data_IF_984534214678
#
_entry.id   IF_984534214678
#
_cell.length_a   1.000
_cell.length_b   1.000
_cell.length_c   1.000
_cell.angle_alpha   90.00
_cell.angle_beta   90.00
_cell.angle_gamma   90.00
#
_symmetry.space_group_name_H-M   'P 1'
#
loop_
_entity.id
_entity.type
_entity.pdbx_description
1 polymer ?
#
# COMPACT_ATOMS: atom_id res chain seq x y z
N UNK A 1 -42.40 -11.34 3.95
CA UNK A 1 -42.88 -9.81 2.57
C UNK A 1 -41.52 -9.94 3.21
N UNK A 2 -40.68 -10.13 2.02
CA UNK A 2 -38.91 -10.09 1.68
C UNK A 2 -38.76 -8.76 1.13
N UNK A 3 -38.30 -7.87 1.95
CA UNK A 3 -37.85 -6.21 0.99
C UNK A 3 -36.72 -6.61 0.57
N UNK A 4 -36.97 -7.20 -0.71
CA UNK A 4 -35.20 -7.23 -1.52
C UNK A 4 -34.65 -6.01 -2.21
N UNK A 5 -33.61 -5.68 -1.40
CA UNK A 5 -32.47 -4.95 -1.39
C UNK A 5 -32.98 -4.68 -3.54
N UNK A 6 -32.97 -3.25 -3.33
CA UNK A 6 -33.35 -2.47 -4.53
C UNK A 6 -32.13 -2.42 -5.60
N UNK A 7 -31.93 -3.71 -5.78
CA UNK A 7 -30.85 -4.08 -7.12
C UNK A 7 -31.07 -3.71 -8.26
N UNK A 8 -31.37 -2.43 -8.68
CA UNK A 8 -31.95 -2.07 -10.17
C UNK A 8 -31.36 -2.55 -11.24
N UNK A 9 -31.90 -3.43 -11.52
CA UNK A 9 -31.39 -4.39 -12.78
C UNK A 9 -31.76 -3.65 -13.95
N UNK A 10 -32.35 -2.41 -14.30
CA UNK A 10 -32.29 -2.01 -15.55
C UNK A 10 -31.85 -1.19 -16.06
N UNK A 11 -30.07 -0.35 -15.32
CA UNK A 11 -29.40 0.17 -16.06
C UNK A 11 -28.84 -0.65 -17.05
N UNK A 12 -28.80 -0.23 -18.46
CA UNK A 12 -27.89 -0.95 -19.43
C UNK A 12 -26.48 -0.76 -19.43
N UNK A 13 -26.17 -2.12 -19.30
CA UNK A 13 -24.94 -2.75 -19.12
C UNK A 13 -23.96 -1.52 -20.03
N UNK A 14 -22.80 -1.42 -19.89
CA UNK A 14 -21.95 -0.62 -20.86
C UNK A 14 -21.23 -2.32 -21.69
N UNK A 15 -21.18 -2.07 -22.75
CA UNK A 15 -20.11 -3.00 -23.51
C UNK A 15 -18.52 -2.52 -22.86
N UNK A 16 -17.95 -4.04 -22.52
CA UNK A 16 -16.98 -3.76 -21.89
C UNK A 16 -15.91 -5.04 -22.52
N UNK A 17 -16.80 -5.63 -23.39
CA UNK A 17 -15.60 -6.44 -24.22
C UNK A 17 -14.22 -5.73 -24.78
N UNK A 18 -13.32 -6.44 -24.55
CA UNK A 18 -12.09 -6.39 -25.02
C UNK A 18 -11.46 -4.87 -23.65
N UNK A 19 -12.00 -4.79 -22.71
CA UNK A 19 -11.69 -4.17 -21.03
C UNK A 19 -11.60 -4.95 -19.85
N UNK A 20 -10.44 -4.76 -19.01
CA UNK A 20 -10.31 -5.80 -18.17
C UNK A 20 -10.19 -4.43 -17.04
N UNK A 21 -10.24 -5.11 -15.86
CA UNK A 21 -9.97 -3.78 -14.60
C UNK A 21 -9.40 -4.58 -13.40
N UNK A 22 -7.77 -4.26 -13.61
CA UNK A 22 -7.24 -4.61 -12.59
C UNK A 22 -7.16 -3.39 -11.65
N UNK A 23 -7.45 -4.82 -10.09
CA UNK A 23 -7.35 -3.25 -8.74
C UNK A 23 -6.23 -4.74 -8.03
N UNK A 24 -4.98 -3.84 -7.59
CA UNK A 24 -4.36 -4.17 -6.65
C UNK A 24 -4.66 -3.80 -5.43
N UNK A 25 -5.10 -4.36 -4.44
CA UNK A 25 -5.45 -4.85 -2.69
C UNK A 25 -4.53 -5.22 -1.88
N UNK A 26 -3.29 -5.39 -2.33
CA UNK A 26 -2.42 -5.38 -1.48
C UNK A 26 -1.65 -4.49 -0.21
N UNK A 27 -2.15 -3.19 -0.67
CA UNK A 27 -2.18 -2.20 0.23
C UNK A 27 -3.46 -2.01 1.51
N UNK A 28 -4.44 -2.60 0.90
CA UNK A 28 -5.53 -3.09 2.18
C UNK A 28 -5.40 -4.32 2.71
N UNK A 29 -6.69 -4.01 3.67
CA UNK A 29 -6.78 -4.70 5.11
C UNK A 29 -5.84 -5.05 6.43
N UNK A 30 -6.42 -5.50 6.96
CA UNK A 30 -5.40 -5.49 8.51
C UNK A 30 -5.16 -6.56 8.72
N UNK A 31 -3.91 -7.54 9.66
CA UNK A 31 -3.92 -9.03 10.08
C UNK A 31 -4.94 -8.57 11.23
N UNK A 32 -5.43 -9.76 11.08
CA UNK A 32 -6.46 -10.30 12.16
C UNK A 32 -5.96 -10.78 13.30
N UNK A 33 -4.51 -11.97 12.85
CA UNK A 33 -4.20 -12.68 13.35
C UNK A 33 -2.56 -12.65 13.04
N UNK A 34 -1.61 -13.54 13.85
CA UNK A 34 -0.20 -13.91 13.14
C UNK A 34 -0.12 -13.98 11.96
N UNK A 35 -1.52 -14.34 11.48
CA UNK A 35 -0.89 -15.19 9.94
C UNK A 35 -2.19 -14.95 9.04
N UNK A 36 -3.26 -14.58 9.16
CA UNK A 36 -4.29 -14.33 8.62
C UNK A 36 -5.08 -12.95 8.48
N UNK A 37 -4.79 -12.10 6.91
CA UNK A 37 -5.05 -10.72 6.98
C UNK A 37 -6.45 -10.49 6.51
N UNK A 38 -7.33 -10.14 6.83
CA UNK A 38 -8.80 -9.54 6.69
C UNK A 38 -8.96 -8.16 5.95
N UNK A 39 -9.87 -7.51 5.32
CA UNK A 39 -10.78 -6.74 4.75
C UNK A 39 -11.34 -6.12 6.09
N UNK A 40 -11.47 -4.48 5.95
CA UNK A 40 -12.52 -3.63 6.64
C UNK A 40 -13.35 -3.93 5.97
N UNK A 41 -14.98 -3.43 5.99
CA UNK A 41 -16.05 -2.62 5.55
C UNK A 41 -15.43 -1.60 4.58
N UNK A 42 -14.78 -1.25 4.91
CA UNK A 42 -13.92 0.42 4.36
C UNK A 42 -13.88 -0.17 3.38
N UNK A 43 -12.85 -0.78 3.11
CA UNK A 43 -11.91 -1.60 2.08
C UNK A 43 -12.67 -2.47 0.72
N UNK A 44 -13.40 -3.46 1.68
CA UNK A 44 -14.56 -4.16 0.57
C UNK A 44 -15.58 -2.73 -0.19
N UNK A 45 -15.86 -1.65 0.55
CA UNK A 45 -16.58 -0.83 -0.02
C UNK A 45 -15.73 -0.17 -1.02
N UNK A 46 -14.58 0.39 -0.78
CA UNK A 46 -13.38 1.06 -1.86
C UNK A 46 -13.37 0.22 -3.30
N UNK A 47 -13.06 -1.03 -2.91
CA UNK A 47 -13.40 -2.23 -4.47
C UNK A 47 -14.44 -2.37 -4.85
N UNK A 48 -15.52 -2.28 -3.87
CA UNK A 48 -17.12 -2.24 -4.78
C UNK A 48 -17.19 -1.27 -6.01
N UNK A 49 -16.99 -0.18 -4.85
CA UNK A 49 -17.71 1.00 -5.17
C UNK A 49 -16.60 1.48 -6.95
N UNK A 50 -15.33 0.86 -6.78
CA UNK A 50 -14.18 1.33 -8.31
C UNK A 50 -15.21 0.08 -8.65
N UNK A 51 -14.94 -1.17 -8.27
CA UNK A 51 -15.76 -1.70 -9.69
C UNK A 51 -17.44 -1.47 -9.48
N UNK A 52 -18.11 -0.91 -9.32
CA UNK A 52 -19.10 -0.19 -9.95
C UNK A 52 -18.94 0.83 -10.82
N UNK A 53 -18.33 1.72 -10.54
CA UNK A 53 -18.16 2.73 -11.42
C UNK A 53 -17.50 2.12 -12.73
N UNK A 54 -16.16 1.75 -12.84
CA UNK A 54 -16.02 0.75 -14.02
C UNK A 54 -17.18 0.19 -14.81
N UNK A 55 -17.77 -0.52 -14.11
CA UNK A 55 -19.51 -1.18 -14.74
C UNK A 55 -20.04 -0.45 -15.46
N UNK A 56 -20.26 0.46 -14.52
CA UNK A 56 -21.22 1.80 -15.48
C UNK A 56 -20.61 2.42 -15.82
N UNK A 57 -19.50 2.81 -16.31
CA UNK A 57 -18.52 4.28 -16.98
C UNK A 57 -18.83 5.53 -16.59
N UNK A 58 -19.28 5.33 -15.22
CA UNK A 58 -19.20 6.98 -14.03
C UNK A 58 -18.42 6.63 -13.34
N UNK A 59 -18.08 8.19 -13.90
CA UNK A 59 -17.17 8.29 -12.45
C UNK A 59 -16.03 7.55 -12.35
N UNK A 60 -15.74 6.59 -13.22
CA UNK A 60 -14.12 5.82 -13.20
C UNK A 60 -12.98 6.42 -13.50
N UNK A 61 -12.15 6.46 -12.39
CA UNK A 61 -10.76 6.84 -12.74
C UNK A 61 -9.52 5.89 -12.58
N UNK A 62 -8.26 5.98 -13.34
CA UNK A 62 -7.28 5.05 -12.94
C UNK A 62 -7.12 5.80 -12.05
N UNK A 63 -6.16 4.55 -10.91
CA UNK A 63 -5.65 5.47 -9.72
C UNK A 63 -4.21 4.29 -9.61
N UNK A 64 -3.21 5.33 -9.72
CA UNK A 64 -1.59 5.05 -9.56
C UNK A 64 -1.20 3.98 -8.27
N UNK A 65 -0.89 2.97 -8.58
CA UNK A 65 -1.30 2.10 -7.20
C UNK A 65 -2.01 1.00 -6.59
N UNK A 66 -3.83 1.56 -7.25
CA UNK A 66 -4.84 0.54 -6.88
C UNK A 66 -5.65 0.14 -7.97
N UNK A 67 -5.80 0.78 -8.78
CA UNK A 67 -6.22 0.40 -10.09
C UNK A 67 -6.31 0.76 -11.27
N UNK A 68 -6.56 0.31 -12.39
CA UNK A 68 -6.63 0.54 -13.83
C UNK A 68 -7.09 -0.33 -15.15
N UNK A 69 -7.98 0.49 -15.66
CA UNK A 69 -8.45 -0.35 -16.58
C UNK A 69 -7.98 -0.56 -17.52
N UNK A 70 -7.09 -1.85 -17.97
CA UNK A 70 -6.82 -1.92 -19.47
C UNK A 70 -7.42 -2.83 -20.38
N UNK A 71 -6.69 -2.24 -21.74
CA UNK A 71 -7.84 -2.74 -23.18
C UNK A 71 -6.94 -3.80 -23.60
N UNK A 72 -7.55 -4.37 -24.37
CA UNK A 72 -6.95 -5.53 -24.70
C UNK A 72 -5.43 -5.54 -25.29
N UNK A 73 -5.22 -4.70 -26.02
CA UNK A 73 -3.95 -3.64 -26.71
C UNK A 73 -3.29 -3.62 -25.53
N UNK A 74 -3.65 -3.07 -24.20
CA UNK A 74 -2.44 -3.44 -23.51
C UNK A 74 -1.94 -4.77 -22.52
N UNK A 75 -3.08 -5.50 -22.71
CA UNK A 75 -2.83 -7.07 -22.74
C UNK A 75 -1.69 -7.47 -23.27
N UNK A 76 -1.89 -7.40 -24.96
CA UNK A 76 -1.01 -7.86 -25.57
C UNK A 76 0.37 -6.66 -25.33
N UNK A 77 0.70 -5.84 -25.35
CA UNK A 77 1.85 -4.93 -24.43
C UNK A 77 2.66 -6.07 -23.41
N UNK A 78 1.84 -6.42 -22.73
CA UNK A 78 2.58 -7.11 -21.35
C UNK A 78 2.38 -9.04 -21.76
N UNK A 79 2.76 -9.49 -23.43
CA UNK A 79 2.70 -10.78 -23.23
C UNK A 79 1.41 -11.42 -22.69
N UNK A 80 0.10 -11.02 -22.43
CA UNK A 80 -0.32 -11.51 -21.65
C UNK A 80 -0.82 -12.01 -20.24
N UNK A 81 0.29 -11.36 -19.67
CA UNK A 81 0.33 -11.24 -18.35
C UNK A 81 -0.34 -10.77 -17.59
N UNK A 82 -1.08 -11.46 -16.77
CA UNK A 82 -2.45 -10.83 -15.81
C UNK A 82 -1.88 -10.50 -14.70
N UNK A 83 -0.59 -9.45 -14.15
CA UNK A 83 -0.66 -9.35 -12.38
C UNK A 83 -0.80 -8.13 -12.69
N UNK A 84 -1.72 -7.80 -11.61
CA UNK A 84 -2.71 -6.29 -11.52
C UNK A 84 -1.06 -5.29 -11.67
N UNK A 85 -0.47 -5.32 -10.47
CA UNK A 85 1.01 -5.03 -10.21
C UNK A 85 1.74 -3.90 -11.85
N UNK A 86 1.99 -5.17 -12.76
CA UNK A 86 2.15 -4.47 -13.89
C UNK A 86 1.08 -3.63 -14.65
N UNK A 87 0.36 -3.25 -14.25
CA UNK A 87 -0.64 -2.22 -14.87
C UNK A 87 -1.13 -0.85 -14.02
N UNK A 88 -1.23 -1.75 -12.60
CA UNK A 88 -1.71 -0.05 -11.95
C UNK A 88 -0.42 0.85 -11.43
N UNK A 89 0.83 0.63 -11.68
CA UNK A 89 2.08 0.88 -11.30
C UNK A 89 2.04 0.94 -10.19
N UNK A 90 3.71 1.64 -10.10
CA UNK A 90 3.59 2.35 -8.46
C UNK A 90 2.73 3.52 -8.33
N UNK A 91 2.25 3.39 -7.00
CA UNK A 91 1.98 4.51 -6.01
C UNK A 91 2.72 5.82 -6.36
N UNK A 92 2.24 7.18 -6.81
CA UNK A 92 3.26 8.14 -6.99
C UNK A 92 3.82 8.19 -5.19
N UNK A 93 4.90 7.71 -5.08
CA UNK A 93 5.60 8.01 -3.85
C UNK A 93 6.04 9.39 -4.04
N UNK A 94 5.43 10.55 -2.83
CA UNK A 94 5.63 11.95 -3.06
C UNK A 94 7.29 11.51 -3.06
N UNK A 95 7.96 12.36 -3.76
CA UNK A 95 9.12 12.40 -3.91
C UNK A 95 9.93 12.98 -2.80
N UNK A 96 10.44 12.04 -1.81
CA UNK A 96 11.21 12.89 -0.50
C UNK A 96 12.18 14.20 -1.35
N UNK A 97 11.58 15.09 -1.12
CA UNK A 97 12.14 16.68 -1.78
C UNK A 97 13.50 16.92 -0.62
N UNK A 98 13.65 16.46 -0.22
CA UNK A 98 15.26 16.37 0.76
C UNK A 98 16.35 16.20 -0.67
N UNK A 99 16.79 16.79 -0.96
CA UNK A 99 18.53 16.75 -1.31
C UNK A 99 18.87 15.40 -0.78
N UNK A 100 19.70 13.99 -1.77
CA UNK A 100 20.05 13.31 -0.86
C UNK A 100 20.99 13.28 0.03
N UNK A 101 21.86 15.18 -0.26
CA UNK A 101 23.08 15.33 0.01
C UNK A 101 22.71 15.41 1.94
N UNK A 102 21.51 16.36 2.02
CA UNK A 102 21.38 16.91 2.96
C UNK A 102 20.59 15.64 4.10
N UNK A 103 19.66 14.84 3.11
CA UNK A 103 19.70 13.99 4.33
C UNK A 103 20.58 12.91 4.73
N UNK A 104 21.57 12.63 3.48
CA UNK A 104 22.59 11.97 4.21
C UNK A 104 23.57 12.60 5.55
N UNK A 105 23.70 14.10 5.11
CA UNK A 105 24.34 14.66 6.02
C UNK A 105 23.33 14.76 7.95
N UNK A 106 22.17 15.18 7.52
CA UNK A 106 21.30 15.02 8.81
C UNK A 106 21.65 13.04 9.93
N UNK A 107 21.19 12.40 8.32
CA UNK A 107 21.33 11.04 9.30
C UNK A 107 22.25 10.66 9.82
N UNK A 108 23.90 11.29 8.58
CA UNK A 108 25.34 11.03 9.73
C UNK A 108 25.29 11.75 11.23
N UNK A 109 24.82 12.42 11.01
CA UNK A 109 24.73 13.20 12.53
C UNK A 109 23.91 12.98 13.52
N UNK A 110 22.91 12.64 13.50
CA UNK A 110 22.00 11.64 14.39
C UNK A 110 22.93 10.53 14.53
N UNK A 111 23.12 9.71 13.77
CA UNK A 111 24.11 8.28 13.85
C UNK A 111 25.11 8.39 14.50
N UNK A 112 25.65 9.34 14.72
CA UNK A 112 26.73 10.01 15.90
C UNK A 112 26.52 10.40 16.87
N UNK A 113 25.45 10.91 17.24
CA UNK A 113 24.81 11.21 18.47
C UNK A 113 24.43 10.58 19.42
N UNK A 114 24.06 9.55 18.47
CA UNK A 114 23.31 7.73 19.37
C UNK A 114 24.83 7.43 19.65
N UNK A 115 25.66 7.11 18.36
CA UNK A 115 26.44 6.46 18.95
C UNK A 115 27.03 6.80 20.37
N UNK A 116 27.05 8.22 20.08
CA UNK A 116 27.84 8.61 21.64
C UNK A 116 26.77 8.30 22.94
N UNK A 117 25.78 8.44 22.43
CA UNK A 117 24.92 8.21 23.80
C UNK A 117 24.56 6.78 24.26
N UNK A 118 25.18 5.56 23.03
CA UNK A 118 25.29 4.86 23.53
C UNK A 118 27.01 4.02 24.42
N UNK A 119 27.57 4.38 24.16
CA UNK A 119 29.01 4.77 24.71
C UNK A 119 28.87 5.25 26.06
N UNK A 120 28.12 6.10 26.48
CA UNK A 120 27.73 6.77 27.79
C UNK A 120 27.21 5.83 28.42
N UNK A 121 26.01 5.29 28.06
CA UNK A 121 25.20 4.26 29.00
C UNK A 121 25.94 2.65 28.97
N UNK A 122 26.98 2.27 28.04
CA UNK A 122 27.77 1.49 28.09
C UNK A 122 28.80 1.49 29.36
N UNK A 123 29.56 2.86 29.42
CA UNK A 123 30.04 3.64 30.64
C UNK A 123 29.17 3.15 32.12
N UNK A 124 27.61 3.69 31.57
CA UNK A 124 27.53 3.82 33.01
C UNK A 124 27.10 2.07 33.54
N UNK A 125 26.64 1.49 33.11
CA UNK A 125 26.44 -0.14 33.16
C UNK A 125 27.68 -0.70 33.66
N UNK A 126 28.83 -0.36 32.94
CA UNK A 126 30.10 -1.17 33.30
C UNK A 126 29.86 -0.66 34.25
N UNK A 127 29.77 0.80 35.10
CA UNK A 127 29.83 0.83 36.35
C UNK A 127 29.38 0.77 37.38
N UNK A 128 27.77 0.51 37.12
CA UNK A 128 26.81 0.06 37.80
C UNK A 128 27.17 -1.47 38.08
N UNK A 129 27.59 -2.23 37.26
CA UNK A 129 28.12 -3.85 37.48
C UNK A 129 29.30 -3.98 38.08
N UNK A 130 30.39 -2.66 38.48
CA UNK A 130 31.69 -2.78 39.29
C UNK A 130 31.12 -2.72 40.70
N UNK A 131 30.29 -1.66 40.78
CA UNK A 131 29.10 -1.43 42.20
C UNK A 131 28.51 -2.47 42.68
N UNK A 132 27.67 -3.19 42.13
CA UNK A 132 27.61 -4.75 42.34
C UNK A 132 28.52 -6.19 42.11
N UNK A 133 29.58 -5.78 42.11
CA UNK A 133 30.44 -6.76 42.50
C UNK A 133 30.71 -7.77 41.08
N UNK A 134 30.19 -7.04 40.27
CA UNK A 134 29.80 -7.61 38.89
C UNK A 134 30.26 -7.39 37.48
N UNK A 135 31.56 -6.55 37.73
CA UNK A 135 32.58 -6.07 36.44
C UNK A 135 33.16 -6.84 35.35
N UNK A 136 33.40 -6.53 34.51
CA UNK A 136 33.43 -7.32 33.53
C UNK A 136 34.53 -6.18 32.24
#
# INVERSE_FOLDING_TARGET
KDKANGFNLDKKKRDRRGQFLFIDARQLGYMKDRVLRDFTSDDIKKIADTFHAWQHGESYEDVPGFCYAASLADIRKHDHVLTPGRYVGAEEQEEDSEAFADKMARLTTQLAEQFGESTKLEAEIKKNLAELGYGF
#
